data_IF_831329071415
#
_entry.id   IF_831329071415
#
_cell.length_a   1.000
_cell.length_b   1.000
_cell.length_c   1.000
_cell.angle_alpha   90.00
_cell.angle_beta   90.00
_cell.angle_gamma   90.00
#
_symmetry.space_group_name_H-M   'P 1'
#
loop_
_entity.id
_entity.type
_entity.pdbx_description
1 polymer ?
#
# COMPACT_ATOMS: atom_id res chain seq x y z
N UNK A 1 -21.79 51.79 59.42
CA UNK A 1 -22.74 50.31 58.70
C UNK A 1 -22.66 51.39 56.82
N UNK A 2 -22.36 50.24 56.42
CA UNK A 2 -22.26 49.97 54.47
C UNK A 2 -22.06 51.51 54.23
N UNK A 3 -20.89 51.62 53.21
CA UNK A 3 -20.35 52.55 52.71
C UNK A 3 -20.96 52.09 50.87
N UNK A 4 -21.58 52.81 50.13
CA UNK A 4 -21.81 52.62 48.91
C UNK A 4 -20.96 52.48 47.72
N UNK A 5 -20.42 51.73 46.78
CA UNK A 5 -19.22 51.62 46.01
C UNK A 5 -20.42 51.74 44.60
N UNK A 6 -19.21 52.71 43.44
CA UNK A 6 -20.00 53.35 42.44
C UNK A 6 -20.23 52.40 41.74
N UNK A 7 -20.61 52.53 40.24
CA UNK A 7 -21.28 51.29 39.26
C UNK A 7 -20.10 51.18 38.05
N UNK A 8 -20.42 49.64 37.78
CA UNK A 8 -18.99 48.94 37.10
C UNK A 8 -18.94 49.85 35.60
N UNK A 9 -17.78 49.98 35.13
CA UNK A 9 -17.16 50.01 34.06
C UNK A 9 -17.79 48.94 32.94
N UNK A 10 -17.94 48.95 31.86
CA UNK A 10 -18.00 47.67 30.87
C UNK A 10 -16.59 47.49 30.40
N UNK A 11 -16.14 46.42 30.21
CA UNK A 11 -14.95 46.14 29.88
C UNK A 11 -14.65 45.17 28.64
N UNK A 12 -14.43 45.68 27.51
CA UNK A 12 -14.83 45.04 25.71
C UNK A 12 -14.04 43.64 26.35
N UNK A 13 -15.03 42.59 25.54
CA UNK A 13 -14.24 40.99 25.25
C UNK A 13 -13.31 41.27 24.78
N UNK A 14 -12.32 40.87 25.12
CA UNK A 14 -11.02 39.67 24.62
C UNK A 14 -11.01 38.94 23.27
N UNK A 15 -10.85 38.88 22.01
CA UNK A 15 -11.06 37.81 21.16
C UNK A 15 -10.01 36.86 21.75
N UNK A 16 -10.17 35.58 22.28
CA UNK A 16 -9.16 34.58 22.15
C UNK A 16 -9.06 34.48 20.98
N UNK A 17 -7.35 34.25 20.31
CA UNK A 17 -6.68 33.71 19.20
C UNK A 17 -7.06 31.95 20.03
N UNK A 18 -7.61 31.51 19.09
CA UNK A 18 -7.73 29.70 19.08
C UNK A 18 -6.47 29.64 18.59
N UNK A 19 -5.62 28.53 19.29
CA UNK A 19 -4.43 27.85 18.98
C UNK A 19 -4.82 27.09 17.99
N UNK A 20 -4.15 26.62 16.68
CA UNK A 20 -4.42 25.65 15.61
C UNK A 20 -4.10 24.35 16.39
N UNK A 21 -5.17 23.74 16.09
CA UNK A 21 -5.15 22.18 16.68
C UNK A 21 -4.03 21.39 15.98
N UNK A 22 -3.53 20.13 16.17
CA UNK A 22 -2.72 19.77 15.21
C UNK A 22 -2.74 19.40 14.13
N UNK A 23 -2.36 20.01 13.24
CA UNK A 23 -2.32 20.05 11.71
C UNK A 23 -2.14 18.69 11.42
N UNK A 24 -3.59 17.44 10.98
CA UNK A 24 -3.23 16.35 10.17
C UNK A 24 -2.64 16.66 9.21
N UNK A 25 -1.16 15.46 9.05
CA UNK A 25 -0.49 15.74 7.97
C UNK A 25 -1.23 14.79 6.85
N UNK A 26 -1.35 16.00 5.63
CA UNK A 26 -1.95 15.60 4.27
C UNK A 26 -1.46 14.26 3.60
N UNK A 27 -2.17 13.14 3.63
CA UNK A 27 -1.72 12.04 2.82
C UNK A 27 -1.02 12.49 1.62
N UNK A 28 0.10 12.17 1.02
CA UNK A 28 0.61 12.46 -0.12
C UNK A 28 -0.26 12.10 -1.25
N UNK A 29 -1.01 11.04 -1.08
CA UNK A 29 -1.96 10.23 -2.18
C UNK A 29 -3.07 10.03 -1.94
N UNK A 30 -4.40 9.92 -2.54
CA UNK A 30 -5.44 9.81 -2.58
C UNK A 30 -6.07 9.06 -3.85
N UNK A 31 -7.19 7.94 -3.51
CA UNK A 31 -8.05 7.19 -4.14
C UNK A 31 -9.41 7.69 -4.71
N UNK A 32 -9.36 7.16 -5.96
CA UNK A 32 -10.63 7.43 -6.22
C UNK A 32 -11.46 5.80 -6.73
N UNK A 33 -12.44 6.04 -6.32
CA UNK A 33 -12.85 4.32 -6.56
C UNK A 33 -14.19 5.20 -7.87
N UNK A 34 -13.97 3.93 -8.93
CA UNK A 34 -15.01 3.65 -10.38
C UNK A 34 -15.37 2.30 -10.22
N UNK A 35 -16.61 1.86 -11.17
CA UNK A 35 -17.43 1.01 -10.64
C UNK A 35 -17.91 0.51 -9.61
N UNK A 36 -18.66 -0.48 -9.43
CA UNK A 36 -19.05 -1.20 -8.15
C UNK A 36 -18.25 -1.68 -7.43
N UNK A 37 -18.19 -1.78 -6.10
CA UNK A 37 -17.26 -2.37 -5.12
C UNK A 37 -17.42 -4.02 -5.34
N UNK A 38 -16.85 -4.54 -5.60
CA UNK A 38 -16.04 -6.14 -5.67
C UNK A 38 -16.84 -6.61 -7.10
N UNK A 39 -17.06 -6.42 -7.83
CA UNK A 39 -17.34 -6.11 -9.40
C UNK A 39 -16.61 -6.46 -10.28
N UNK A 40 -16.75 -6.94 -11.36
CA UNK A 40 -15.20 -6.80 -12.53
C UNK A 40 -14.84 -5.88 -13.74
N UNK A 41 -16.19 -4.26 -12.93
CA UNK A 41 -15.68 -2.97 -13.21
C UNK A 41 -15.69 -1.94 -12.27
N UNK A 42 -15.28 -2.61 -10.85
CA UNK A 42 -14.66 -2.07 -10.08
C UNK A 42 -13.01 -1.58 -10.22
N UNK A 43 -12.75 -0.24 -10.05
CA UNK A 43 -11.09 0.14 -10.42
C UNK A 43 -10.94 1.13 -9.31
N UNK A 44 -9.59 1.30 -8.82
CA UNK A 44 -8.93 2.09 -7.86
C UNK A 44 -7.99 3.38 -8.82
N UNK A 45 -8.28 4.23 -8.73
CA UNK A 45 -7.41 5.12 -9.41
C UNK A 45 -6.83 6.39 -7.99
N UNK A 46 -5.61 6.66 -8.80
CA UNK A 46 -5.00 7.16 -7.93
C UNK A 46 -4.68 8.50 -8.37
N UNK A 47 -4.65 9.29 -7.23
CA UNK A 47 -4.05 10.88 -7.23
C UNK A 47 -3.21 11.18 -6.26
N UNK A 48 -2.10 12.41 -6.75
CA UNK A 48 -1.46 12.85 -6.09
C UNK A 48 -1.53 13.81 -5.17
N UNK A 49 -1.23 15.06 -4.32
CA UNK A 49 -1.51 16.23 -3.79
C UNK A 49 -2.23 17.40 -4.03
N UNK A 50 -1.69 17.57 -5.89
CA UNK A 50 -2.29 18.52 -7.06
C UNK A 50 -3.47 18.16 -7.17
N UNK A 51 -3.98 16.31 -7.23
CA UNK A 51 -5.33 16.07 -7.60
C UNK A 51 -5.15 15.38 -8.32
N UNK A 52 -4.00 15.20 -9.86
CA UNK A 52 -3.46 15.09 -10.84
C UNK A 52 -3.42 13.11 -10.22
N UNK A 53 -4.21 12.68 -11.59
CA UNK A 53 -4.08 11.45 -11.74
C UNK A 53 -2.62 10.63 -11.69
N UNK A 54 -2.45 9.45 -11.34
CA UNK A 54 -1.05 8.83 -11.42
C UNK A 54 -1.14 7.45 -11.19
N UNK A 55 -0.07 7.03 -12.14
CA UNK A 55 0.08 5.41 -12.08
C UNK A 55 0.34 4.67 -10.94
N UNK A 56 -0.45 3.71 -10.13
CA UNK A 56 0.23 3.41 -9.10
C UNK A 56 1.45 1.89 -8.79
N UNK A 57 2.03 1.93 -10.31
CA UNK A 57 2.66 1.57 -10.57
C UNK A 57 3.78 2.07 -11.26
N UNK A 58 3.75 3.18 -11.72
CA UNK A 58 5.29 3.58 -12.84
C UNK A 58 5.35 5.05 -11.82
N UNK A 59 4.07 5.90 -11.06
CA UNK A 59 4.09 7.71 -10.86
C UNK A 59 4.62 7.28 -9.26
N UNK A 60 4.51 6.85 -8.59
CA UNK A 60 4.53 6.46 -7.32
C UNK A 60 5.94 6.18 -6.95
N UNK A 61 7.11 6.98 -6.00
CA UNK A 61 8.22 6.60 -5.77
C UNK A 61 8.86 5.17 -4.54
N UNK A 62 9.26 4.22 -4.89
CA UNK A 62 9.57 3.44 -3.98
C UNK A 62 9.88 3.69 -2.78
N UNK A 63 9.76 4.68 -1.93
CA UNK A 63 9.71 5.48 -0.41
C UNK A 63 8.87 6.66 -0.32
N UNK A 64 7.41 6.19 0.93
CA UNK A 64 6.37 7.29 1.12
C UNK A 64 5.94 7.42 2.50
N UNK A 65 5.11 7.88 3.15
CA UNK A 65 5.57 8.11 4.72
C UNK A 65 3.47 7.48 5.06
N UNK A 66 3.18 6.63 6.13
CA UNK A 66 1.83 6.83 7.09
C UNK A 66 1.61 5.22 7.83
N UNK A 67 0.73 5.39 8.47
CA UNK A 67 0.36 4.02 9.72
C UNK A 67 -0.99 3.36 9.62
N UNK A 68 -1.32 2.13 10.62
CA UNK A 68 -2.39 1.19 10.66
C UNK A 68 -2.86 0.52 9.98
N UNK A 69 -4.27 -0.24 10.21
CA UNK A 69 -4.91 -0.90 9.47
C UNK A 69 -4.84 -0.58 7.98
N UNK A 70 -4.12 -0.55 7.30
CA UNK A 70 -4.34 -0.34 6.02
C UNK A 70 -5.65 0.14 4.96
N UNK A 71 -6.06 1.58 4.36
CA UNK A 71 -6.79 1.31 3.74
C UNK A 71 -6.50 0.75 2.35
N UNK A 72 -7.50 0.36 1.43
CA UNK A 72 -7.03 -0.15 -0.22
C UNK A 72 -6.79 1.07 -0.78
N UNK A 73 -5.32 1.05 -1.44
CA UNK A 73 -5.08 1.91 -2.57
C UNK A 73 -4.20 2.93 -1.16
N UNK A 74 -4.12 2.90 0.06
CA UNK A 74 -2.93 3.55 0.70
C UNK A 74 -1.21 3.33 1.14
N UNK A 75 -0.77 4.33 0.47
CA UNK A 75 0.48 4.21 0.09
C UNK A 75 1.56 4.53 1.40
N UNK A 76 2.10 4.02 1.97
CA UNK A 76 2.89 3.78 3.20
C UNK A 76 4.25 4.03 3.14
N UNK A 77 5.28 3.80 3.70
CA UNK A 77 7.00 3.78 4.11
C UNK A 77 6.70 2.11 4.70
N UNK A 78 7.50 1.26 4.20
CA UNK A 78 7.66 -0.01 4.68
C UNK A 78 9.52 0.21 5.56
N UNK A 79 10.16 -0.62 6.13
CA UNK A 79 11.57 -0.85 6.70
C UNK A 79 11.16 -2.59 6.10
N UNK A 80 11.80 -2.50 4.85
CA UNK A 80 12.07 -3.81 4.34
C UNK A 80 13.00 -5.23 5.48
N UNK A 81 12.41 -6.22 5.98
CA UNK A 81 13.24 -7.19 6.80
C UNK A 81 13.65 -8.53 6.47
N UNK A 82 12.84 -8.92 5.29
CA UNK A 82 13.22 -10.18 4.74
C UNK A 82 12.89 -10.30 3.04
N UNK A 83 12.40 -11.65 2.71
CA UNK A 83 11.85 -11.96 1.86
C UNK A 83 11.94 -13.74 1.32
N UNK A 84 10.99 -13.62 1.31
CA UNK A 84 10.34 -15.49 0.95
C UNK A 84 10.09 -15.77 -0.54
N UNK A 85 10.96 -16.63 -1.55
CA UNK A 85 10.77 -17.05 -2.94
C UNK A 85 9.66 -18.43 -2.63
N UNK A 86 8.04 -18.17 -3.13
CA UNK A 86 7.43 -18.62 -3.64
C UNK A 86 7.51 -19.47 -5.01
N UNK A 87 7.35 -20.11 -5.18
CA UNK A 87 7.40 -20.71 -6.20
C UNK A 87 5.96 -20.94 -7.21
N UNK A 88 5.30 -20.36 -7.89
CA UNK A 88 3.91 -20.11 -8.04
C UNK A 88 4.11 -20.74 -9.16
N UNK A 89 3.47 -21.74 -9.65
CA UNK A 89 3.03 -22.71 -11.22
C UNK A 89 4.24 -22.63 -11.71
N UNK A 90 5.56 -23.04 -11.65
CA UNK A 90 6.50 -22.77 -11.89
C UNK A 90 7.24 -21.26 -12.01
N UNK A 91 6.72 -20.56 -11.42
CA UNK A 91 7.25 -19.31 -11.32
C UNK A 91 7.39 -18.34 -10.15
N UNK A 92 8.68 -17.58 -10.47
CA UNK A 92 9.13 -16.89 -9.07
C UNK A 92 8.54 -15.72 -9.11
N UNK A 93 7.36 -15.68 -7.64
CA UNK A 93 6.83 -14.97 -6.76
C UNK A 93 7.30 -14.72 -5.73
N UNK A 94 8.11 -13.41 -5.17
CA UNK A 94 8.81 -13.20 -4.38
C UNK A 94 7.64 -12.01 -3.64
N UNK A 95 7.86 -12.33 -2.18
CA UNK A 95 7.13 -12.47 -0.99
C UNK A 95 7.84 -11.43 -0.07
N UNK A 96 7.91 -10.33 -0.09
CA UNK A 96 8.89 -9.07 0.67
C UNK A 96 8.15 -9.03 2.00
N UNK A 97 8.70 -9.45 3.28
CA UNK A 97 8.61 -9.14 4.40
C UNK A 97 9.01 -7.73 4.78
N UNK A 98 7.75 -6.59 5.67
CA UNK A 98 8.37 -5.51 5.63
C UNK A 98 7.50 -5.09 6.66
N UNK A 99 7.96 -3.63 7.67
CA UNK A 99 6.91 -3.68 8.43
C UNK A 99 6.58 -2.16 8.27
N UNK A 100 5.77 -1.48 8.53
CA UNK A 100 5.25 0.02 8.23
C UNK A 100 6.52 0.94 9.08
N UNK A 101 7.37 1.99 8.55
CA UNK A 101 8.39 2.61 8.98
C UNK A 101 8.10 3.60 9.85
N UNK A 102 6.26 4.22 9.59
CA UNK A 102 5.99 4.85 11.42
C UNK A 102 5.30 3.77 12.45
N UNK A 103 5.51 2.65 12.32
CA UNK A 103 5.20 1.46 13.09
C UNK A 103 5.40 1.93 14.96
N UNK A 104 4.95 1.74 15.57
CA UNK A 104 5.77 2.31 17.27
C UNK A 104 6.56 1.49 17.86
N UNK A 105 6.52 0.31 17.03
CA UNK A 105 7.57 -0.74 17.06
C UNK A 105 8.73 -1.01 16.04
N UNK A 106 8.55 0.01 15.06
CA UNK A 106 9.29 -0.19 13.59
C UNK A 106 10.46 0.13 14.37
N UNK A 107 11.06 0.79 15.30
CA UNK A 107 12.42 0.68 15.40
C UNK A 107 13.29 -0.90 16.58
N UNK A 108 12.14 -1.72 16.54
CA UNK A 108 12.78 -2.76 17.17
C UNK A 108 12.98 -4.17 16.20
N UNK A 109 12.79 -3.57 14.81
CA UNK A 109 12.30 -4.41 13.54
C UNK A 109 13.77 -4.42 12.43
N UNK A 110 15.22 -5.00 12.53
CA UNK A 110 16.27 -4.28 11.16
C UNK A 110 16.31 -5.39 10.65
N UNK A 111 16.02 -6.87 10.73
CA UNK A 111 16.29 -7.70 9.92
C UNK A 111 15.35 -8.76 10.00
N UNK A 112 15.27 -9.71 9.31
CA UNK A 112 14.21 -10.75 9.41
C UNK A 112 14.49 -11.61 10.45
N UNK A 113 15.82 -11.43 11.24
CA UNK A 113 16.13 -12.25 12.53
C UNK A 113 14.76 -11.31 13.87
N UNK A 114 14.84 -10.34 13.33
CA UNK A 114 14.15 -9.44 14.70
C UNK A 114 12.57 -9.93 14.82
N UNK A 115 12.24 -10.06 13.14
CA UNK A 115 10.84 -10.85 13.12
C UNK A 115 10.46 -12.02 13.96
N UNK A 116 11.63 -13.20 14.02
CA UNK A 116 11.92 -14.03 14.93
C UNK A 116 11.56 -14.50 16.68
N UNK A 117 12.37 -13.31 16.60
CA UNK A 117 12.45 -12.87 17.90
C UNK A 117 11.54 -12.40 18.48
N UNK A 118 10.58 -10.93 18.01
CA UNK A 118 9.59 -9.98 18.64
C UNK A 118 8.31 -10.89 18.13
N UNK A 119 7.97 -11.29 17.12
CA UNK A 119 6.92 -11.90 16.49
C UNK A 119 7.29 -13.72 16.37
N UNK A 120 7.56 -14.47 17.44
CA UNK A 120 7.52 -16.03 16.94
C UNK A 120 6.30 -16.61 16.72
N UNK A 121 6.52 -17.15 15.71
CA UNK A 121 5.59 -18.03 15.17
C UNK A 121 5.05 -17.37 13.68
N UNK A 122 5.09 -16.31 13.87
CA UNK A 122 4.69 -15.34 12.76
C UNK A 122 5.47 -15.80 11.28
N UNK A 123 6.45 -15.90 11.17
CA UNK A 123 7.08 -16.37 9.96
C UNK A 123 6.75 -18.09 9.18
N UNK A 124 6.70 -19.10 10.52
CA UNK A 124 5.85 -20.06 10.30
C UNK A 124 4.34 -19.88 10.08
N UNK A 125 3.83 -19.53 10.72
CA UNK A 125 2.38 -18.68 10.10
C UNK A 125 2.22 -18.37 8.34
N UNK A 126 2.79 -17.26 8.03
CA UNK A 126 3.43 -16.93 7.11
C UNK A 126 3.67 -17.97 5.88
N UNK A 127 4.86 -18.92 6.09
CA UNK A 127 4.96 -19.85 5.25
C UNK A 127 4.44 -20.67 5.24
N UNK A 128 3.74 -21.36 5.88
CA UNK A 128 2.33 -22.13 5.97
C UNK A 128 1.25 -21.48 5.12
N UNK A 129 0.78 -20.11 5.91
CA UNK A 129 -0.33 -19.87 4.74
C UNK A 129 0.10 -19.95 3.34
N UNK A 130 1.12 -19.04 2.26
CA UNK A 130 1.79 -19.39 1.35
C UNK A 130 1.83 -20.84 0.77
N UNK A 131 1.97 -22.04 1.80
CA UNK A 131 1.71 -23.04 1.30
C UNK A 131 0.70 -23.56 0.95
N UNK A 132 -0.55 -23.54 1.72
CA UNK A 132 -1.82 -23.86 1.53
C UNK A 132 -2.94 -23.40 1.28
N UNK A 133 -2.41 -22.24 0.86
CA UNK A 133 -3.64 -21.42 0.32
C UNK A 133 -4.83 -21.43 -0.61
N UNK A 134 -4.15 -22.43 -1.51
CA UNK A 134 -4.43 -22.82 -2.50
C UNK A 134 -5.43 -24.38 -2.62
N UNK A 135 -5.33 -25.16 -1.48
CA UNK A 135 -5.65 -26.05 -1.44
C UNK A 135 -6.86 -26.56 -1.54
N UNK A 136 -7.76 -25.06 -0.56
CA UNK A 136 -9.04 -25.37 -0.82
C UNK A 136 -10.04 -25.65 -2.40
N UNK A 137 -9.11 -24.72 -2.95
CA UNK A 137 -9.19 -25.24 -4.65
C UNK A 137 -9.22 -25.90 -5.54
N UNK A 138 -8.54 -26.84 -4.63
CA UNK A 138 -8.03 -28.33 -5.53
C UNK A 138 -6.81 -28.15 -5.78
N UNK A 139 -5.97 -27.21 -6.16
CA UNK A 139 -4.57 -27.40 -5.80
C UNK A 139 -3.29 -27.73 -5.55
N UNK A 140 -2.49 -28.08 -5.30
CA UNK A 140 -1.45 -29.15 -4.56
C UNK A 140 -0.99 -27.88 -3.30
N UNK A 141 -0.14 -27.90 -2.47
CA UNK A 141 1.11 -27.03 -1.91
C UNK A 141 1.63 -26.38 -2.98
N UNK A 142 2.35 -25.28 -2.51
CA UNK A 142 2.84 -24.72 -3.05
C UNK A 142 4.56 -24.88 -2.76
N UNK A 143 5.40 -24.87 -3.61
CA UNK A 143 6.48 -24.82 -3.51
C UNK A 143 7.91 -23.56 -3.01
N UNK A 144 9.02 -23.54 -2.83
CA UNK A 144 9.48 -22.49 -1.90
C UNK A 144 11.02 -22.56 -2.50
N UNK A 145 11.50 -21.31 -3.14
CA UNK A 145 13.00 -21.50 -3.15
C UNK A 145 13.77 -21.69 -1.61
N UNK A 146 14.67 -22.03 -1.67
CA UNK A 146 15.90 -22.27 -0.35
C UNK A 146 15.02 -22.99 0.73
N UNK A 147 14.56 -23.91 0.22
CA UNK A 147 13.78 -24.70 1.19
C UNK A 147 12.73 -24.13 2.18
N UNK A 148 12.49 -22.90 1.24
CA UNK A 148 11.65 -22.15 2.48
C UNK A 148 11.82 -20.72 3.36
N UNK A 149 13.09 -21.06 3.14
CA UNK A 149 14.05 -20.10 4.41
C UNK A 149 14.05 -18.66 3.64
N UNK A 150 13.80 -17.94 4.62
CA UNK A 150 13.42 -16.39 4.83
C UNK A 150 14.67 -15.81 4.78
N UNK A 151 15.04 -15.13 3.31
CA UNK A 151 16.13 -14.48 3.25
C UNK A 151 16.17 -12.97 3.61
N UNK A 152 17.48 -12.77 4.01
CA UNK A 152 17.52 -11.61 4.91
C UNK A 152 17.33 -10.18 4.48
N UNK A 153 17.36 -9.01 5.47
CA UNK A 153 17.19 -7.74 4.40
C UNK A 153 17.88 -7.13 2.89
N UNK A 154 19.30 -7.88 3.30
CA UNK A 154 20.19 -7.40 2.55
C UNK A 154 19.75 -8.08 0.93
N UNK A 155 19.90 -9.53 1.39
CA UNK A 155 19.20 -10.04 0.07
C UNK A 155 17.73 -9.58 -0.54
N UNK A 156 17.43 -9.50 0.03
CA UNK A 156 15.96 -8.42 -0.22
C UNK A 156 16.09 -7.65 -1.04
N UNK A 157 16.83 -6.51 -0.64
CA UNK A 157 17.61 -5.01 -1.43
C UNK A 157 17.94 -5.65 -2.25
N UNK A 158 18.56 -6.49 -2.50
CA UNK A 158 19.24 -6.53 -4.13
C UNK A 158 18.50 -7.06 -5.04
N UNK A 159 17.35 -7.83 -4.52
CA UNK A 159 16.12 -8.59 -5.34
C UNK A 159 15.16 -7.63 -5.74
N UNK A 160 15.52 -5.98 -4.61
CA UNK A 160 14.60 -4.96 -5.45
C UNK A 160 14.71 -4.35 -6.04
N UNK A 161 16.14 -4.28 -6.21
CA UNK A 161 17.11 -3.43 -6.85
C UNK A 161 17.12 -4.06 -8.61
N UNK A 162 16.95 -5.35 -8.14
CA UNK A 162 16.64 -6.19 -9.70
C UNK A 162 15.95 -5.66 -10.56
N UNK A 163 14.37 -6.37 -9.89
CA UNK A 163 13.49 -5.78 -10.01
C UNK A 163 12.91 -4.57 -10.33
N UNK A 164 13.64 -3.78 -9.97
CA UNK A 164 13.52 -2.02 -10.50
C UNK A 164 14.42 -1.68 -11.49
N UNK A 165 15.34 -2.58 -11.94
CA UNK A 165 16.23 -2.37 -13.32
C UNK A 165 15.44 -2.87 -14.49
N UNK A 166 14.69 -3.78 -14.08
CA UNK A 166 13.38 -4.73 -14.87
C UNK A 166 12.74 -3.54 -14.74
N UNK A 167 11.87 -3.14 -14.14
CA UNK A 167 10.73 -1.77 -14.36
C UNK A 167 11.06 -1.27 -15.37
N UNK A 168 12.39 -0.53 -15.08
CA UNK A 168 13.08 0.67 -15.55
C UNK A 168 13.42 0.64 -17.47
N UNK A 169 14.07 -0.84 -17.56
CA UNK A 169 14.14 -1.24 -18.62
C UNK A 169 12.48 -1.32 -19.54
N UNK A 170 11.56 -1.93 -19.04
CA UNK A 170 10.44 -2.04 -19.23
C UNK A 170 9.59 -0.46 -19.52
N UNK A 171 9.99 0.33 -18.64
CA UNK A 171 9.09 1.57 -19.19
C UNK A 171 10.43 2.27 -19.77
N UNK A 172 11.44 2.33 -20.21
CA UNK A 172 12.06 3.14 -21.25
C UNK A 172 12.03 2.19 -22.38
N UNK A 173 11.39 1.40 -22.75
CA UNK A 173 10.71 0.28 -23.73
C UNK A 173 11.97 -0.77 -24.31
N UNK A 174 13.16 -0.81 -23.71
CA UNK A 174 14.05 -1.82 -23.54
C UNK A 174 14.16 -3.37 -23.40
N UNK A 175 12.72 -3.30 -23.21
CA UNK A 175 12.39 -4.88 -23.68
C UNK A 175 10.97 -5.10 -23.79
N UNK A 176 10.41 -6.46 -24.20
CA UNK A 176 8.98 -6.56 -24.66
C UNK A 176 8.12 -6.25 -23.27
N UNK A 177 7.82 -5.44 -23.42
CA UNK A 177 6.67 -5.28 -22.18
C UNK A 177 4.88 -6.23 -22.26
N UNK A 178 4.94 -6.92 -23.11
CA UNK A 178 3.97 -7.70 -23.99
C UNK A 178 2.52 -7.27 -23.81
N UNK A 179 1.48 -7.40 -22.46
CA UNK A 179 0.51 -7.16 -21.94
C UNK A 179 0.37 -5.76 -21.09
N UNK A 180 1.63 -5.15 -20.46
CA UNK A 180 1.65 -4.36 -19.13
C UNK A 180 1.58 -2.81 -20.01
N UNK A 181 0.24 -2.41 -19.41
CA UNK A 181 0.08 -0.82 -20.25
C UNK A 181 1.30 -0.11 -18.89
N UNK A 182 2.37 0.22 -19.91
CA UNK A 182 2.87 1.30 -19.14
C UNK A 182 2.80 2.64 -19.69
N UNK A 183 1.76 3.09 -19.35
CA UNK A 183 1.49 4.61 -19.45
C UNK A 183 1.12 4.95 -18.19
N UNK A 184 1.72 6.20 -18.23
CA UNK A 184 2.29 6.76 -16.80
C UNK A 184 2.09 8.70 -16.95
N UNK A 185 2.33 9.52 -15.96
CA UNK A 185 2.06 11.19 -15.85
C UNK A 185 3.08 11.75 -15.55
N UNK A 186 4.31 10.71 -15.02
CA UNK A 186 5.62 11.69 -14.02
C UNK A 186 6.66 10.93 -14.60
N UNK A 187 6.48 10.34 -15.38
CA UNK A 187 8.09 9.66 -15.76
C UNK A 187 8.43 10.38 -17.49
N UNK A 188 8.86 11.67 -17.67
CA UNK A 188 8.99 12.24 -18.38
C UNK A 188 9.65 11.74 -19.44
N UNK A 189 10.38 10.81 -19.21
CA UNK A 189 11.57 10.43 -20.49
C UNK A 189 11.01 9.57 -21.00
N UNK A 190 9.96 8.83 -20.37
CA UNK A 190 9.23 7.36 -20.68
C UNK A 190 8.46 7.88 -21.91
N UNK A 191 9.06 6.93 -22.73
CA UNK A 191 7.85 6.98 -24.43
C UNK A 191 6.34 6.44 -23.90
N UNK A 192 5.92 6.20 -22.79
CA UNK A 192 4.71 5.97 -22.59
C UNK A 192 4.07 7.30 -21.95
N UNK A 193 4.66 7.62 -21.80
CA UNK A 193 3.95 9.55 -20.93
C UNK A 193 3.40 9.89 -21.89
N UNK A 194 2.12 10.22 -21.01
CA UNK A 194 0.63 10.32 -22.06
C UNK A 194 0.16 12.04 -20.64
N UNK A 195 -0.27 13.12 -20.82
CA UNK A 195 -0.64 14.16 -20.35
C UNK A 195 -1.52 14.19 -19.41
N UNK A 196 -1.98 14.68 -18.42
CA UNK A 196 -3.18 14.98 -17.46
C UNK A 196 -4.48 14.76 -17.86
N UNK A 197 -4.73 15.61 -19.04
CA UNK A 197 -5.79 15.25 -19.48
C UNK A 197 -6.37 13.80 -20.73
N UNK A 198 -5.50 13.29 -21.34
CA UNK A 198 -5.34 12.23 -21.30
C UNK A 198 -6.01 11.35 -20.24
N UNK A 199 -4.72 10.91 -19.19
CA UNK A 199 -5.13 10.34 -17.56
C UNK A 199 -6.57 10.39 -17.02
N UNK A 200 -6.91 11.59 -17.42
CA UNK A 200 -8.63 12.30 -16.89
C UNK A 200 -9.76 11.23 -17.84
N UNK A 201 -8.92 11.42 -18.84
CA UNK A 201 -10.54 11.27 -19.83
C UNK A 201 -10.32 9.48 -19.65
N UNK A 202 -9.49 9.04 -19.51
CA UNK A 202 -9.47 7.30 -19.54
C UNK A 202 -10.27 7.24 -17.82
N UNK A 203 -9.66 8.07 -16.95
CA UNK A 203 -10.52 7.31 -15.95
C UNK A 203 -12.16 7.90 -15.72
N UNK A 204 -12.53 9.15 -16.18
CA UNK A 204 -14.19 9.81 -16.41
C UNK A 204 -14.62 8.43 -17.41
N UNK A 205 -14.23 7.67 -18.56
CA UNK A 205 -14.96 6.68 -19.31
C UNK A 205 -15.35 5.46 -18.41
N UNK A 206 -14.76 5.31 -17.00
CA UNK A 206 -15.50 4.22 -16.58
C UNK A 206 -16.25 4.51 -15.20
N UNK A 207 -17.28 3.95 -15.83
CA UNK A 207 -18.57 4.02 -15.09
C UNK A 207 -19.13 4.58 -13.57
N UNK A 208 -19.88 5.39 -12.90
CA UNK A 208 -19.71 5.42 -11.34
C UNK A 208 -20.71 4.62 -10.53
N UNK A 209 -20.64 4.03 -9.90
CA UNK A 209 -21.60 2.92 -9.14
C UNK A 209 -21.20 3.05 -7.15
N UNK A 210 -22.06 3.65 -6.76
CA UNK A 210 -21.79 3.40 -5.03
C UNK A 210 -22.98 2.67 -3.80
N UNK A 211 -23.14 1.47 -5.21
CA UNK A 211 -24.02 0.34 -4.17
C UNK A 211 -22.74 -0.48 -3.64
N UNK A 212 -22.80 -0.63 -2.06
CA UNK A 212 -22.15 -1.60 -1.88
C UNK A 212 -22.76 -2.57 -1.38
N UNK A 213 -23.09 -4.25 -2.03
CA UNK A 213 -23.74 -5.27 -1.69
C UNK A 213 -22.67 -6.02 -0.81
N UNK A 214 -22.93 -6.23 0.55
CA UNK A 214 -22.04 -7.66 1.02
C UNK A 214 -22.53 -9.11 0.75
N UNK A 215 -21.13 -9.36 -0.19
CA UNK A 215 -21.06 -10.76 -0.37
C UNK A 215 -21.09 -11.69 0.76
N UNK A 216 -22.05 -12.44 1.03
CA UNK A 216 -22.17 -13.54 2.46
C UNK A 216 -20.95 -14.74 2.35
N UNK A 217 -20.53 -14.94 0.94
CA UNK A 217 -19.69 -16.23 0.91
C UNK A 217 -18.50 -16.51 1.68
N UNK A 218 -18.41 -15.43 2.39
CA UNK A 218 -16.61 -14.91 2.89
C UNK A 218 -16.04 -15.84 4.35
N UNK A 219 -17.14 -16.35 4.91
CA UNK A 219 -17.62 -16.50 6.03
C UNK A 219 -16.87 -17.90 6.40
N UNK A 220 -16.75 -18.78 5.49
CA UNK A 220 -16.32 -20.47 5.38
C UNK A 220 -14.87 -20.60 6.11
N UNK A 221 -14.71 -21.15 7.10
CA UNK A 221 -13.96 -22.14 7.84
C UNK A 221 -12.72 -23.46 6.80
N UNK A 222 -11.95 -23.32 6.43
CA UNK A 222 -11.39 -24.81 5.62
C UNK A 222 -10.19 -25.36 6.67
N UNK A 223 -10.35 -26.69 6.94
CA UNK A 223 -9.77 -27.49 8.00
C UNK A 223 -8.78 -28.32 7.08
N UNK A 224 -7.57 -27.88 6.85
CA UNK A 224 -6.89 -29.14 6.21
C UNK A 224 -6.49 -30.28 6.95
N UNK A 225 -6.75 -31.33 6.68
CA UNK A 225 -6.75 -32.78 7.12
C UNK A 225 -5.08 -32.33 7.52
N UNK A 226 -4.42 -33.27 8.66
CA UNK A 226 -2.73 -33.35 8.90
C UNK A 226 -2.61 -34.70 8.14
#
# INVERSE_FOLDING_TARGET
MRALRPPRAVAAAGGASARPGPRRAMALYRTEERGRPCSRDYRVFFKNVAGHYISPFHDIPLKVDSKEVLSRGEVIPVKVLGILGLIDEGETDWKLIAINANDPEASKFHDIGDVKKFKPGYLEATLNWFRVYKVPEGKPENQFAFNGEFKNKAFALEIIKSTHECWKALLMKKCNGGAINCTNVQVCDSPFHCTQDEARSLVESVSFSLNKESNEEEQAWYFLGK
#
